data_IF_207555356015
#
_entry.id   IF_207555356015
#
_cell.length_a   1.000
_cell.length_b   1.000
_cell.length_c   1.000
_cell.angle_alpha   90.00
_cell.angle_beta   90.00
_cell.angle_gamma   90.00
#
_symmetry.space_group_name_H-M   'P 1'
#
loop_
_entity.id
_entity.type
_entity.pdbx_description
1 polymer ?
#
# COMPACT_ATOMS: atom_id res chain seq x y z
N UNK A 1 -18.22 -24.85 -6.31
CA UNK A 1 -18.29 -24.23 -5.23
C UNK A 1 -19.10 -22.87 -5.28
N UNK A 2 -20.07 -22.73 -4.67
CA UNK A 2 -20.59 -21.43 -4.86
C UNK A 2 -20.24 -19.95 -4.29
N UNK A 3 -20.33 -19.40 -5.20
CA UNK A 3 -19.57 -17.75 -4.88
C UNK A 3 -19.76 -17.23 -3.44
N UNK A 4 -20.84 -17.20 -3.17
CA UNK A 4 -21.54 -16.36 -2.20
C UNK A 4 -20.42 -17.22 -0.77
N UNK A 5 -20.54 -18.44 -0.53
CA UNK A 5 -19.55 -19.51 0.44
C UNK A 5 -17.94 -19.08 -0.20
N UNK A 6 -17.52 -19.07 -0.95
CA UNK A 6 -16.41 -18.76 -1.04
C UNK A 6 -15.96 -17.24 -0.76
N UNK A 7 -16.37 -15.99 -0.80
CA UNK A 7 -16.43 -15.04 -0.29
C UNK A 7 -16.40 -14.77 0.62
N UNK A 8 -17.68 -15.47 1.27
CA UNK A 8 -17.36 -15.33 2.99
C UNK A 8 -16.81 -15.88 3.85
N UNK A 9 -16.00 -16.89 3.24
CA UNK A 9 -14.92 -18.07 3.98
C UNK A 9 -13.73 -16.94 3.71
N UNK A 10 -13.57 -16.26 2.95
CA UNK A 10 -11.98 -15.81 2.98
C UNK A 10 -12.28 -13.89 3.50
N UNK A 11 -13.31 -13.49 3.75
CA UNK A 11 -13.86 -12.63 4.58
C UNK A 11 -13.72 -12.67 6.00
N UNK A 12 -14.55 -13.61 6.37
CA UNK A 12 -14.32 -14.28 7.56
C UNK A 12 -12.52 -14.50 8.72
N UNK A 13 -12.27 -15.07 7.33
CA UNK A 13 -10.27 -15.39 7.41
C UNK A 13 -9.81 -14.06 7.72
N UNK A 14 -10.03 -12.94 6.82
CA UNK A 14 -9.34 -12.48 6.63
C UNK A 14 -9.57 -10.82 7.83
N UNK A 15 -10.94 -11.39 8.59
CA UNK A 15 -10.84 -10.74 9.77
C UNK A 15 -10.06 -10.57 10.67
N UNK A 16 -9.45 -12.22 10.88
CA UNK A 16 -8.49 -12.82 12.45
C UNK A 16 -6.85 -12.80 11.78
N UNK A 17 -7.00 -13.29 10.67
CA UNK A 17 -5.48 -12.89 10.34
C UNK A 17 -4.92 -12.01 9.06
N UNK A 18 -5.45 -11.03 9.01
CA UNK A 18 -4.97 -9.79 7.76
C UNK A 18 -3.65 -9.07 8.89
N UNK A 19 -2.63 -8.95 8.14
CA UNK A 19 -1.61 -8.60 8.54
C UNK A 19 -1.76 -6.90 8.50
N UNK A 20 -0.96 -6.22 9.34
CA UNK A 20 -0.73 -5.02 9.45
C UNK A 20 0.11 -4.03 8.85
N UNK A 21 -0.64 -3.77 7.67
CA UNK A 21 0.27 -2.72 6.60
C UNK A 21 -0.45 -1.53 6.70
N UNK A 22 0.97 -0.61 6.48
CA UNK A 22 0.41 1.44 6.70
C UNK A 22 -0.70 1.55 6.01
N UNK A 23 -0.30 1.09 4.68
CA UNK A 23 -1.43 1.43 3.44
C UNK A 23 -2.75 1.32 3.46
N UNK A 24 -3.13 -0.25 4.38
CA UNK A 24 -4.42 -0.69 4.54
C UNK A 24 -5.04 0.23 5.92
N UNK A 25 -4.49 1.28 6.36
CA UNK A 25 -4.72 1.84 7.48
C UNK A 25 -4.81 3.18 6.76
N UNK A 26 -5.21 3.25 5.99
CA UNK A 26 -5.52 4.83 5.42
C UNK A 26 -6.81 5.03 3.99
N UNK A 27 -7.14 5.92 3.66
CA UNK A 27 -8.20 5.63 2.28
C UNK A 27 -7.78 7.15 1.46
N UNK A 28 -6.55 7.40 1.83
CA UNK A 28 -5.50 8.43 0.90
C UNK A 28 -5.08 7.48 -0.69
N UNK A 29 -5.67 7.88 -1.68
CA UNK A 29 -5.57 7.26 -2.73
C UNK A 29 -4.03 7.44 -3.28
N UNK A 30 -3.11 8.67 -3.12
CA UNK A 30 -1.84 8.60 -3.15
C UNK A 30 -1.00 7.60 -2.58
N UNK A 31 -1.73 7.38 -1.12
CA UNK A 31 -0.82 6.73 -0.13
C UNK A 31 -1.05 5.14 -0.89
N UNK A 32 -2.31 4.76 -1.17
CA UNK A 32 -2.18 3.48 -1.75
C UNK A 32 -2.18 3.15 -3.01
N UNK A 33 -1.92 4.34 -3.67
CA UNK A 33 -1.59 3.99 -5.46
C UNK A 33 0.12 4.21 -5.38
N UNK A 34 0.66 4.98 -4.15
CA UNK A 34 2.39 4.66 -3.85
C UNK A 34 2.36 3.19 -3.56
N UNK A 35 2.00 2.20 -2.78
CA UNK A 35 2.16 1.11 -1.82
C UNK A 35 2.15 0.29 -3.40
N UNK A 36 1.32 0.16 -4.45
CA UNK A 36 0.78 -0.77 -5.47
C UNK A 36 2.20 -0.50 -6.06
N UNK A 37 2.97 0.87 -6.39
CA UNK A 37 3.98 0.51 -7.30
C UNK A 37 5.26 0.48 -6.80
N UNK A 38 5.67 0.44 -5.00
CA UNK A 38 6.58 -0.13 -4.70
C UNK A 38 6.38 -1.44 -4.93
N UNK A 39 5.44 -2.21 -4.49
CA UNK A 39 5.13 -3.61 -3.85
C UNK A 39 4.80 -4.47 -5.52
N UNK A 40 4.58 -4.08 -6.71
CA UNK A 40 5.26 -4.63 -7.54
C UNK A 40 6.46 -5.71 -8.37
N UNK A 41 7.19 -5.22 -8.12
CA UNK A 41 8.29 -5.81 -8.39
C UNK A 41 9.36 -5.68 -7.15
N UNK A 42 9.12 -5.86 -5.60
CA UNK A 42 9.53 -5.68 -4.18
C UNK A 42 8.74 -6.87 -3.45
N UNK A 43 9.30 -6.99 -2.35
CA UNK A 43 8.74 -7.83 -1.29
C UNK A 43 7.96 -6.78 -0.24
N UNK A 44 7.48 -6.94 0.59
CA UNK A 44 6.84 -6.45 1.52
C UNK A 44 7.86 -5.77 2.36
N UNK A 45 9.13 -6.71 2.77
CA UNK A 45 9.91 -6.26 3.93
C UNK A 45 11.00 -5.36 3.60
N UNK A 46 11.17 -5.38 1.76
CA UNK A 46 12.05 -4.45 1.46
C UNK A 46 11.60 -2.80 0.81
N UNK A 47 9.84 -3.28 0.83
CA UNK A 47 9.28 -2.17 0.04
C UNK A 47 8.93 -1.22 1.49
N UNK A 48 9.03 -1.55 2.59
CA UNK A 48 7.82 -0.78 3.37
C UNK A 48 8.65 0.15 3.76
N UNK A 49 9.85 0.12 4.00
CA UNK A 49 10.69 1.14 4.32
C UNK A 49 10.48 2.45 3.50
N UNK A 50 11.09 2.00 1.99
CA UNK A 50 10.47 2.83 1.00
C UNK A 50 9.48 3.58 1.03
N UNK A 51 8.17 2.95 1.32
CA UNK A 51 6.50 3.58 1.57
C UNK A 51 7.11 4.23 2.56
N UNK A 52 7.57 4.36 3.09
CA UNK A 52 7.29 5.03 4.41
C UNK A 52 8.07 6.36 4.58
N UNK A 53 9.67 6.24 3.88
CA UNK A 53 10.25 7.27 3.51
C UNK A 53 9.27 8.39 2.33
N UNK A 54 8.90 7.52 1.05
CA UNK A 54 8.48 8.34 0.10
C UNK A 54 6.84 9.53 0.72
N UNK A 55 5.90 8.16 1.58
CA UNK A 55 4.91 9.33 2.25
C UNK A 55 5.01 10.35 3.01
N UNK A 56 6.22 10.16 3.96
CA UNK A 56 7.37 11.40 4.23
C UNK A 56 7.85 12.45 3.68
N UNK A 57 8.60 12.24 2.98
CA UNK A 57 9.14 13.57 1.94
C UNK A 57 8.49 13.82 0.86
N UNK A 58 7.39 13.09 0.90
CA UNK A 58 6.55 13.67 -0.03
C UNK A 58 4.85 13.42 0.17
N UNK A 59 4.22 14.22 0.84
CA UNK A 59 3.14 13.93 1.70
C UNK A 59 1.52 13.77 0.88
N UNK A 60 2.09 14.56 -0.14
CA UNK A 60 0.81 14.44 -1.87
C UNK A 60 1.75 14.20 -3.12
N UNK A 61 0.85 13.83 -3.94
CA UNK A 61 1.22 13.75 -5.33
C UNK A 61 2.00 14.76 -5.72
N UNK A 62 1.36 16.03 -5.41
CA UNK A 62 2.06 17.33 -6.17
C UNK A 62 3.36 17.47 -5.56
N UNK A 63 3.65 16.99 -4.77
CA UNK A 63 5.42 17.48 -3.71
C UNK A 63 5.80 16.48 -4.20
N UNK A 64 5.68 15.01 -4.35
CA UNK A 64 6.53 14.62 -5.52
C UNK A 64 6.55 15.11 -7.26
N UNK A 65 5.52 15.50 -7.71
CA UNK A 65 5.71 16.04 -9.20
C UNK A 65 6.82 17.39 -9.11
N UNK A 66 6.84 17.95 -7.93
CA UNK A 66 7.41 19.32 -8.31
C UNK A 66 8.93 18.96 -7.60
N UNK A 67 9.23 17.27 -7.19
CA UNK A 67 10.69 17.13 -6.96
C UNK A 67 11.62 16.92 -8.17
N UNK A 68 12.93 17.24 -7.92
CA UNK A 68 13.71 16.88 -9.16
C UNK A 68 14.06 15.28 -9.13
N UNK A 69 13.98 14.72 -10.30
CA UNK A 69 14.23 13.25 -10.38
C UNK A 69 15.98 12.91 -9.47
N UNK A 70 17.03 13.28 -9.12
CA UNK A 70 17.64 13.45 -8.32
C UNK A 70 17.43 13.17 -7.04
N UNK A 71 16.12 13.64 -6.35
CA UNK A 71 15.29 13.67 -5.11
C UNK A 71 14.37 12.38 -5.34
N UNK A 72 14.39 11.73 -6.31
CA UNK A 72 13.36 10.70 -6.56
C UNK A 72 14.07 9.36 -6.47
#
# INVERSE_FOLDING_TARGET
MNKIFFSKRIIDWYQINQRSLPWRKTRDPYKIWLSEIILQQTRVAQGLPYFKEFAKTFPAVFDLAKASEQQV
#
